data_IF_711800080325
#
_entry.id   IF_711800080325
#
_cell.length_a   1.000
_cell.length_b   1.000
_cell.length_c   1.000
_cell.angle_alpha   90.00
_cell.angle_beta   90.00
_cell.angle_gamma   90.00
#
_symmetry.space_group_name_H-M   'P 1'
#
loop_
_entity.id
_entity.type
_entity.pdbx_description
1 polymer ?
#
# COMPACT_ATOMS: atom_id res chain seq x y z
N UNK A 1 -23.04 30.25 -17.23
CA UNK A 1 -22.40 30.86 -18.36
C UNK A 1 -21.52 29.45 -18.86
N UNK A 2 -21.28 29.09 -20.17
CA UNK A 2 -20.12 28.88 -20.56
C UNK A 2 -19.62 29.05 -21.09
N UNK A 3 -18.22 28.59 -20.96
CA UNK A 3 -16.84 29.05 -21.50
C UNK A 3 -15.53 28.30 -22.62
N UNK A 4 -14.77 28.42 -22.99
CA UNK A 4 -14.35 27.93 -23.80
C UNK A 4 -12.41 27.60 -23.37
N UNK A 5 -12.09 26.30 -22.94
CA UNK A 5 -10.95 26.04 -21.87
C UNK A 5 -9.98 25.22 -23.15
N UNK A 6 -8.74 25.28 -23.13
CA UNK A 6 -7.70 24.32 -23.09
C UNK A 6 -7.99 23.36 -22.19
N UNK A 7 -7.91 22.44 -22.39
CA UNK A 7 -8.20 20.83 -21.83
C UNK A 7 -6.81 19.91 -21.93
N UNK A 8 -6.49 19.86 -20.76
CA UNK A 8 -5.51 18.75 -20.96
C UNK A 8 -5.79 17.35 -20.52
N UNK A 9 -5.65 16.28 -20.87
CA UNK A 9 -6.06 14.99 -20.53
C UNK A 9 -4.73 14.78 -19.08
N UNK A 10 -5.29 14.30 -18.19
CA UNK A 10 -4.73 13.13 -16.79
C UNK A 10 -4.54 11.86 -16.96
N UNK A 11 -3.49 11.15 -16.65
CA UNK A 11 -3.10 9.89 -16.21
C UNK A 11 -3.62 9.67 -14.72
N UNK A 12 -4.35 8.70 -14.68
CA UNK A 12 -4.15 8.43 -12.94
C UNK A 12 -4.39 9.13 -11.85
N UNK A 13 -4.71 10.22 -12.19
CA UNK A 13 -4.70 11.63 -11.25
C UNK A 13 -5.67 12.77 -11.55
N UNK A 14 -6.98 12.69 -10.16
CA UNK A 14 -7.89 13.75 -10.43
C UNK A 14 -7.22 15.16 -9.02
N UNK A 15 -7.40 16.01 -9.73
CA UNK A 15 -6.82 17.60 -9.48
C UNK A 15 -8.53 17.87 -8.79
N UNK A 16 -8.48 18.52 -7.01
CA UNK A 16 -9.50 18.96 -6.60
C UNK A 16 -9.29 20.47 -6.95
N UNK A 17 -10.24 21.41 -6.59
CA UNK A 17 -10.30 22.81 -6.22
C UNK A 17 -9.53 23.21 -5.15
N UNK A 18 -8.18 23.64 -5.12
CA UNK A 18 -7.71 24.40 -4.53
C UNK A 18 -6.21 23.36 -4.13
N UNK A 19 -5.78 22.42 -4.78
CA UNK A 19 -5.05 21.47 -4.72
C UNK A 19 -3.98 22.49 -5.94
N UNK A 20 -2.66 22.34 -4.89
CA UNK A 20 -1.42 22.98 -6.03
C UNK A 20 -0.78 21.50 -6.48
N UNK A 21 -0.36 20.74 -7.60
CA UNK A 21 -0.12 19.65 -8.04
C UNK A 21 1.18 19.91 -8.84
N UNK A 22 2.56 19.44 -9.26
CA UNK A 22 3.81 19.26 -10.01
C UNK A 22 2.99 18.18 -11.01
N UNK A 23 3.38 18.65 -11.62
CA UNK A 23 2.75 17.46 -13.26
C UNK A 23 4.09 17.64 -14.29
N UNK A 24 4.32 16.28 -14.70
CA UNK A 24 5.45 16.21 -15.74
C UNK A 24 4.78 15.76 -17.24
N UNK A 25 5.03 16.69 -18.01
CA UNK A 25 3.93 16.58 -19.17
C UNK A 25 4.88 16.33 -20.28
N UNK A 26 5.21 15.27 -20.99
CA UNK A 26 5.75 14.70 -22.44
C UNK A 26 5.24 15.20 -23.47
N UNK A 27 3.81 15.21 -23.43
CA UNK A 27 3.10 14.77 -25.12
C UNK A 27 2.81 16.43 -25.64
N UNK A 28 2.99 16.41 -26.61
CA UNK A 28 2.99 17.96 -27.29
C UNK A 28 1.67 18.54 -27.30
N UNK A 29 0.65 18.01 -27.65
CA UNK A 29 -0.61 18.63 -27.54
C UNK A 29 -0.80 19.24 -26.34
N UNK A 30 -0.40 18.44 -25.00
CA UNK A 30 -0.70 18.83 -23.76
C UNK A 30 0.01 19.63 -23.63
N UNK A 31 1.43 19.63 -23.66
CA UNK A 31 2.34 20.95 -23.77
C UNK A 31 1.79 22.25 -24.28
N UNK A 32 1.55 22.49 -25.52
CA UNK A 32 1.27 23.16 -25.87
C UNK A 32 -0.04 23.84 -25.16
N UNK A 33 -1.34 23.05 -24.79
CA UNK A 33 -2.22 23.70 -23.87
C UNK A 33 -1.76 24.52 -22.77
N UNK A 34 -1.11 23.89 -22.27
CA UNK A 34 -0.50 24.87 -20.98
C UNK A 34 0.67 25.82 -21.70
N UNK A 35 0.89 25.94 -23.17
CA UNK A 35 1.63 26.85 -22.92
C UNK A 35 0.74 28.59 -23.51
N UNK A 36 -0.48 27.85 -24.00
CA UNK A 36 -1.19 28.36 -24.86
C UNK A 36 -2.29 29.13 -23.75
N UNK A 37 -2.50 28.35 -22.11
CA UNK A 37 -2.99 28.86 -20.92
C UNK A 37 -2.33 29.92 -20.30
N UNK A 38 -1.01 29.38 -20.14
CA UNK A 38 0.22 30.68 -19.61
C UNK A 38 0.16 31.60 -20.60
N UNK A 39 0.38 31.61 -21.66
CA UNK A 39 0.23 32.87 -22.56
C UNK A 39 -0.93 34.02 -22.72
N UNK A 40 -1.67 32.86 -22.69
CA UNK A 40 -3.06 34.03 -22.75
C UNK A 40 -3.86 34.65 -21.43
N UNK A 41 -2.84 34.18 -20.12
CA UNK A 41 -3.37 33.81 -18.86
C UNK A 41 -4.81 33.58 -18.98
N UNK A 42 -4.95 32.25 -18.94
CA UNK A 42 -6.87 31.65 -18.66
C UNK A 42 -6.39 30.62 -18.24
N UNK A 43 -7.32 30.42 -17.58
CA UNK A 43 -7.39 28.51 -16.77
C UNK A 43 -7.22 27.80 -18.05
N UNK A 44 -6.78 26.70 -17.33
CA UNK A 44 -6.78 25.29 -17.88
C UNK A 44 -7.80 24.32 -17.47
N UNK A 45 -8.17 23.66 -18.27
CA UNK A 45 -9.06 22.14 -17.93
C UNK A 45 -8.52 21.01 -17.62
N UNK A 46 -8.77 20.60 -16.20
CA UNK A 46 -7.66 19.70 -16.31
C UNK A 46 -8.87 18.04 -15.95
N UNK A 47 -8.50 17.28 -16.91
CA UNK A 47 -9.74 16.29 -16.91
C UNK A 47 -9.06 14.84 -16.89
N UNK A 48 -9.20 13.66 -16.04
CA UNK A 48 -8.94 12.43 -15.99
C UNK A 48 -9.35 11.37 -17.21
N UNK A 49 -8.54 10.69 -17.23
CA UNK A 49 -8.66 9.72 -18.50
C UNK A 49 -9.61 8.47 -17.72
N UNK A 50 -10.51 7.80 -18.27
CA UNK A 50 -11.38 6.71 -18.10
C UNK A 50 -10.11 5.38 -18.28
N UNK A 51 -9.39 5.91 -19.47
CA UNK A 51 -8.60 4.34 -19.43
C UNK A 51 -6.73 5.38 -19.37
N UNK A 52 -6.28 5.35 -18.71
CA UNK A 52 -4.65 5.81 -18.72
C UNK A 52 -3.70 5.36 -19.57
N UNK A 53 -4.27 3.96 -20.35
CA UNK A 53 -3.35 3.37 -21.14
C UNK A 53 -3.12 4.19 -22.82
N UNK A 54 -4.47 5.07 -23.23
CA UNK A 54 -4.43 5.79 -24.31
C UNK A 54 -3.80 7.08 -24.07
N UNK A 55 -2.80 7.06 -25.55
CA UNK A 55 -1.77 7.60 -25.62
C UNK A 55 -2.49 8.99 -25.94
N UNK A 56 -3.27 9.16 -27.00
CA UNK A 56 -3.79 10.56 -27.81
C UNK A 56 -5.45 10.16 -27.22
N UNK A 57 -6.04 10.58 -26.03
CA UNK A 57 -7.37 9.85 -26.06
C UNK A 57 -7.98 11.12 -26.82
N UNK A 58 -9.38 10.76 -27.14
CA UNK A 58 -10.31 11.40 -27.50
C UNK A 58 -11.48 11.77 -26.16
N UNK A 59 -12.05 12.91 -26.51
CA UNK A 59 -13.30 13.10 -25.90
C UNK A 59 -14.33 11.70 -24.65
N UNK A 60 -14.22 10.98 -25.50
CA UNK A 60 -15.06 9.92 -25.36
C UNK A 60 -14.33 9.25 -24.25
N UNK A 61 -12.92 9.31 -24.21
CA UNK A 61 -12.11 8.23 -23.24
C UNK A 61 -12.05 9.61 -21.60
N UNK A 62 -12.35 10.43 -21.83
CA UNK A 62 -12.45 11.63 -20.70
C UNK A 62 -13.66 11.33 -20.04
N UNK A 63 -13.65 11.63 -18.53
CA UNK A 63 -14.78 11.56 -17.18
C UNK A 63 -15.42 12.96 -17.61
N UNK A 64 -16.04 12.93 -17.40
CA UNK A 64 -17.45 14.12 -17.69
C UNK A 64 -17.07 16.09 -16.90
N UNK A 65 -16.82 15.55 -15.84
CA UNK A 65 -16.31 16.49 -14.98
C UNK A 65 -14.90 16.35 -14.87
N UNK A 66 -14.42 17.91 -14.88
CA UNK A 66 -12.65 18.09 -14.72
C UNK A 66 -12.53 19.34 -13.38
N UNK A 67 -11.56 19.84 -13.23
CA UNK A 67 -11.17 20.54 -12.85
C UNK A 67 -10.85 21.96 -13.24
N UNK A 68 -11.17 23.37 -13.21
CA UNK A 68 -10.32 24.59 -14.23
C UNK A 68 -9.20 24.85 -12.92
N UNK A 69 -7.86 24.73 -13.63
CA UNK A 69 -6.77 25.36 -13.00
C UNK A 69 -5.83 26.41 -13.31
N UNK A 70 -5.05 27.05 -12.83
CA UNK A 70 -4.16 28.06 -13.22
C UNK A 70 -3.33 27.75 -13.28
N UNK A 71 -2.38 27.42 -14.61
CA UNK A 71 -0.71 27.06 -14.50
C UNK A 71 0.08 28.56 -13.96
N UNK A 72 0.57 27.74 -12.58
CA UNK A 72 1.34 28.73 -11.82
C UNK A 72 2.98 29.07 -11.94
N UNK A 73 3.72 27.81 -12.88
CA UNK A 73 4.93 27.61 -13.57
C UNK A 73 5.34 26.82 -14.27
N UNK A 74 5.56 26.73 -15.66
CA UNK A 74 6.13 25.90 -16.53
C UNK A 74 7.98 25.91 -16.57
N UNK A 75 8.52 24.72 -16.23
CA UNK A 75 9.75 24.35 -16.46
C UNK A 75 10.02 23.37 -17.09
N UNK A 76 10.77 23.87 -18.38
CA UNK A 76 11.31 22.97 -19.31
C UNK A 76 12.72 21.98 -19.04
N UNK A 77 12.28 20.96 -19.02
CA UNK A 77 13.55 19.78 -18.39
C UNK A 77 14.53 19.78 -19.96
N UNK A 78 15.74 19.32 -19.55
CA UNK A 78 17.03 18.97 -20.61
C UNK A 78 16.50 18.23 -21.05
N UNK A 79 15.63 17.13 -20.74
CA UNK A 79 15.08 15.67 -21.64
C UNK A 79 13.64 16.30 -22.60
N UNK A 80 13.25 17.61 -23.08
CA UNK A 80 12.42 17.47 -23.54
C UNK A 80 11.00 18.05 -22.71
N UNK A 81 10.94 17.27 -21.53
CA UNK A 81 9.38 17.38 -21.32
C UNK A 81 9.42 18.61 -20.09
N UNK A 82 8.28 18.93 -19.76
CA UNK A 82 7.91 20.13 -18.92
C UNK A 82 8.04 19.69 -17.67
N UNK A 83 7.88 20.40 -16.60
CA UNK A 83 7.51 20.09 -15.39
C UNK A 83 6.38 21.58 -14.97
N UNK A 84 4.94 21.39 -15.01
CA UNK A 84 4.22 22.34 -14.79
C UNK A 84 3.96 22.41 -12.82
N UNK A 85 3.25 23.29 -12.87
CA UNK A 85 2.56 23.30 -11.47
C UNK A 85 1.59 24.38 -11.82
N UNK A 86 0.18 23.68 -11.46
CA UNK A 86 -1.08 24.29 -11.17
C UNK A 86 -1.61 24.12 -10.14
N UNK A 87 -2.75 24.82 -10.09
CA UNK A 87 -3.53 25.09 -8.96
C UNK A 87 -5.07 24.78 -8.87
N UNK A 88 -5.44 24.16 -8.79
CA UNK A 88 -6.97 23.56 -9.31
C UNK A 88 -7.62 24.72 -8.41
N UNK A 89 -8.71 25.79 -9.15
CA UNK A 89 -9.76 26.45 -9.21
C UNK A 89 -11.04 26.03 -8.61
N UNK A 90 -11.66 25.47 -9.73
CA UNK A 90 -13.17 25.32 -9.62
C UNK A 90 -13.34 23.69 -10.17
N UNK A 91 -14.67 23.22 -9.95
CA UNK A 91 -15.15 21.78 -10.43
C UNK A 91 -15.73 22.53 -12.03
N UNK A 92 -16.18 21.75 -13.14
CA UNK A 92 -16.34 22.02 -13.98
C UNK A 92 -16.69 20.85 -15.17
N UNK A 93 -18.37 20.78 -15.98
CA UNK A 93 -18.61 20.21 -16.47
C UNK A 93 -18.41 20.10 -17.97
N UNK A 94 -18.20 19.16 -18.97
CA UNK A 94 -17.48 19.74 -20.28
C UNK A 94 -18.88 19.07 -20.84
N UNK A 95 -18.96 20.18 -21.78
CA UNK A 95 -20.62 20.69 -22.37
C UNK A 95 -20.18 19.66 -24.11
N UNK A 96 -19.33 20.31 -24.36
CA UNK A 96 -18.82 19.72 -25.68
C UNK A 96 -17.54 20.32 -26.05
N UNK A 97 -16.84 18.87 -26.96
CA UNK A 97 -15.33 19.51 -27.16
C UNK A 97 -15.21 20.02 -28.93
N UNK A 98 -14.44 21.01 -28.90
CA UNK A 98 -14.01 21.74 -30.12
C UNK A 98 -12.75 21.52 -30.39
N UNK A 99 -12.86 21.18 -32.08
CA UNK A 99 -11.10 20.67 -33.17
C UNK A 99 -10.49 22.01 -32.45
N UNK A 100 -8.98 21.69 -32.46
CA UNK A 100 -7.86 22.64 -32.74
C UNK A 100 -7.08 21.60 -33.19
N UNK A 101 -6.34 21.77 -33.71
CA UNK A 101 -5.14 20.66 -34.30
C UNK A 101 -3.84 20.89 -33.50
N UNK A 102 -3.77 21.96 -32.40
CA UNK A 102 -2.12 22.12 -31.37
C UNK A 102 -2.98 20.99 -30.43
N UNK A 103 -4.24 20.82 -29.80
CA UNK A 103 -4.41 20.87 -28.85
C UNK A 103 -6.18 20.59 -28.24
N UNK A 104 -6.52 19.70 -27.46
CA UNK A 104 -7.92 19.63 -27.17
C UNK A 104 -8.30 21.03 -26.37
N UNK A 105 -9.83 21.57 -27.02
CA UNK A 105 -10.54 22.16 -25.99
C UNK A 105 -11.94 22.14 -26.08
N UNK A 106 -12.52 22.31 -24.64
CA UNK A 106 -13.53 22.07 -24.35
C UNK A 106 -14.69 23.51 -23.70
N UNK A 107 -15.73 23.40 -24.44
CA UNK A 107 -16.66 24.12 -23.86
C UNK A 107 -16.99 23.52 -22.30
N UNK A 108 -17.24 24.67 -21.31
CA UNK A 108 -17.17 23.74 -19.73
C UNK A 108 -18.60 24.88 -19.47
N UNK A 109 -19.44 23.90 -18.18
CA UNK A 109 -19.60 25.09 -17.43
C UNK A 109 -19.39 24.78 -16.24
N UNK A 110 -18.99 25.88 -15.44
CA UNK A 110 -18.31 25.75 -14.22
C UNK A 110 -19.13 25.63 -13.03
N UNK A 111 -19.05 24.77 -11.94
CA UNK A 111 -19.66 24.35 -11.03
C UNK A 111 -19.98 25.24 -9.88
N UNK A 112 -20.19 26.45 -9.26
CA UNK A 112 -20.35 26.94 -8.63
C UNK A 112 -20.78 26.54 -7.23
N UNK A 113 -20.13 26.80 -6.19
CA UNK A 113 -20.38 26.45 -4.40
C UNK A 113 -21.98 26.90 -4.42
N UNK A 114 -22.60 26.18 -4.33
CA UNK A 114 -24.07 26.28 -4.32
C UNK A 114 -24.54 26.22 -2.37
N UNK A 115 -24.69 27.38 -1.80
CA UNK A 115 -25.07 27.35 -0.42
C UNK A 115 -26.37 26.39 0.22
N UNK A 116 -25.73 24.94 0.86
CA UNK A 116 -26.49 24.30 1.35
C UNK A 116 -27.01 24.59 2.57
N UNK A 117 -28.69 23.50 3.16
CA UNK A 117 -28.68 23.75 4.41
C UNK A 117 -27.87 23.78 5.86
N UNK A 118 -27.35 25.08 6.07
CA UNK A 118 -26.42 24.96 6.98
C UNK A 118 -26.30 24.21 8.25
N UNK A 119 -27.24 23.64 8.98
CA UNK A 119 -27.13 22.88 10.03
C UNK A 119 -26.72 21.29 9.65
N UNK A 120 -27.23 20.37 8.52
CA UNK A 120 -26.61 19.23 8.09
C UNK A 120 -25.46 19.28 8.02
N UNK A 121 -24.84 20.26 6.93
CA UNK A 121 -23.43 20.28 6.31
C UNK A 121 -22.43 20.86 7.79
N UNK A 122 -22.76 21.45 8.94
CA UNK A 122 -22.19 21.67 10.01
C UNK A 122 -22.24 20.43 10.44
N UNK A 123 -22.95 19.59 10.74
CA UNK A 123 -22.51 18.17 11.34
C UNK A 123 -21.62 17.75 10.40
N UNK A 124 -21.83 17.52 9.20
CA UNK A 124 -20.64 16.32 8.51
C UNK A 124 -19.71 17.57 8.48
N UNK A 125 -19.00 18.66 8.73
CA UNK A 125 -17.61 18.97 9.00
C UNK A 125 -17.34 18.58 10.14
N UNK A 126 -18.24 18.65 11.17
CA UNK A 126 -17.21 17.91 12.47
C UNK A 126 -16.71 16.46 12.45
N UNK A 127 -17.77 15.67 11.83
CA UNK A 127 -17.53 14.36 11.61
C UNK A 127 -16.08 14.02 10.53
N UNK A 128 -16.06 15.22 9.77
CA UNK A 128 -15.01 14.87 8.40
C UNK A 128 -13.59 15.39 9.13
N UNK A 129 -13.69 16.12 10.18
CA UNK A 129 -12.16 16.57 11.02
C UNK A 129 -11.94 15.88 11.87
N UNK A 130 -12.84 15.21 12.57
CA UNK A 130 -12.63 13.71 13.49
C UNK A 130 -12.32 12.62 12.77
N UNK A 131 -12.87 12.08 11.70
CA UNK A 131 -12.38 11.18 11.20
C UNK A 131 -10.96 11.68 10.63
N UNK A 132 -10.66 13.04 10.01
CA UNK A 132 -9.50 12.87 9.21
C UNK A 132 -8.19 13.37 10.42
N UNK A 133 -8.72 13.83 11.66
CA UNK A 133 -8.15 13.43 12.64
C UNK A 133 -7.72 12.30 12.97
N UNK A 134 -8.53 11.14 12.97
CA UNK A 134 -8.15 9.68 13.61
C UNK A 134 -7.36 9.28 12.44
N UNK A 135 -7.51 9.66 11.27
CA UNK A 135 -6.85 9.11 9.85
C UNK A 135 -5.02 9.53 10.06
N UNK A 136 -4.84 10.91 10.10
CA UNK A 136 -3.70 11.39 10.17
C UNK A 136 -2.96 10.49 11.21
N UNK A 137 -3.12 10.32 12.39
CA UNK A 137 -2.78 9.82 13.97
C UNK A 137 -2.35 8.56 13.08
N UNK A 138 -3.29 7.80 12.76
CA UNK A 138 -2.69 6.43 11.34
C UNK A 138 -1.84 6.09 10.31
N UNK A 139 -1.80 7.43 9.54
CA UNK A 139 -1.12 7.33 8.50
C UNK A 139 -0.31 8.81 8.80
N UNK A 140 1.15 8.48 9.44
CA UNK A 140 2.57 9.21 9.47
C UNK A 140 2.74 10.01 8.41
N UNK A 141 2.54 10.08 7.16
CA UNK A 141 2.75 10.50 5.85
C UNK A 141 1.96 11.97 6.49
N UNK A 142 0.82 12.69 6.89
CA UNK A 142 0.18 13.78 7.34
C UNK A 142 1.07 14.72 7.99
N UNK A 143 1.47 16.28 7.38
CA UNK A 143 2.13 16.76 8.15
C UNK A 143 1.53 17.40 9.87
N UNK A 144 1.81 18.02 10.71
CA UNK A 144 0.84 18.75 12.29
C UNK A 144 0.37 19.68 11.31
N UNK A 145 1.54 20.74 10.50
CA UNK A 145 0.63 21.98 9.59
C UNK A 145 -0.61 21.19 8.44
N UNK A 146 -0.66 20.38 8.23
CA UNK A 146 -1.85 20.18 7.26
C UNK A 146 -3.32 19.81 8.22
N UNK A 147 -2.99 19.51 9.16
CA UNK A 147 -4.01 19.53 10.51
C UNK A 147 -4.44 20.36 10.91
N UNK A 148 -3.53 21.35 11.63
CA UNK A 148 -3.29 22.97 11.87
C UNK A 148 -4.67 23.58 10.47
N UNK A 149 -4.25 23.52 9.35
CA UNK A 149 -4.64 24.33 8.35
C UNK A 149 -5.92 23.83 8.14
N UNK A 150 -6.35 22.03 8.24
CA UNK A 150 -7.79 21.75 8.11
C UNK A 150 -8.72 22.43 9.19
N UNK A 151 -8.15 22.70 10.36
CA UNK A 151 -8.89 23.01 11.83
C UNK A 151 -9.33 24.70 11.54
N UNK A 152 -8.59 25.31 10.72
CA UNK A 152 -8.84 26.97 10.29
C UNK A 152 -9.66 26.94 9.08
N UNK A 153 -10.14 25.62 8.28
CA UNK A 153 -11.18 25.97 6.84
C UNK A 153 -12.28 26.69 7.63
N UNK A 154 -13.15 27.56 7.28
CA UNK A 154 -14.39 28.04 7.46
C UNK A 154 -15.48 27.04 6.21
N UNK A 155 -14.59 27.00 5.18
CA UNK A 155 -15.07 27.11 4.13
C UNK A 155 -15.70 25.27 3.93
N UNK A 156 -16.73 24.60 4.02
CA UNK A 156 -16.93 23.38 3.52
C UNK A 156 -16.86 22.72 2.18
N UNK A 157 -16.43 23.84 1.09
CA UNK A 157 -16.52 22.70 -0.27
C UNK A 157 -14.73 22.86 0.16
N UNK A 158 -14.07 23.77 0.65
CA UNK A 158 -12.80 23.72 0.87
C UNK A 158 -12.59 23.07 2.01
N UNK A 159 -12.82 22.86 3.32
CA UNK A 159 -12.35 21.83 3.89
C UNK A 159 -12.35 19.95 2.89
N UNK A 160 -13.47 20.31 2.36
CA UNK A 160 -13.44 18.55 1.85
C UNK A 160 -12.55 18.59 0.75
N UNK A 161 -12.69 19.19 -0.13
CA UNK A 161 -10.99 19.63 -1.38
C UNK A 161 -10.10 19.17 -0.45
N UNK A 162 -9.94 19.94 0.22
CA UNK A 162 -8.24 19.53 0.91
C UNK A 162 -8.26 18.47 1.56
N UNK A 163 -8.88 17.76 2.69
CA UNK A 163 -9.27 16.47 2.80
C UNK A 163 -8.96 15.28 1.52
N UNK A 164 -9.56 15.40 0.27
CA UNK A 164 -9.82 14.57 -0.52
C UNK A 164 -8.13 14.48 -1.25
N UNK A 165 -7.12 16.00 -1.41
CA UNK A 165 -6.11 15.93 -1.48
C UNK A 165 -5.01 14.89 -0.96
N UNK A 166 -5.06 14.46 0.68
CA UNK A 166 -4.22 13.99 0.78
C UNK A 166 -4.92 12.22 1.17
N UNK A 167 -6.20 11.95 0.82
CA UNK A 167 -6.38 10.60 0.36
C UNK A 167 -5.62 9.61 -0.14
N UNK A 168 -5.36 8.66 -0.24
CA UNK A 168 -4.48 7.88 -1.05
C UNK A 168 -5.67 7.29 -1.79
N UNK A 169 -6.19 7.42 -2.45
CA UNK A 169 -7.07 7.08 -3.05
C UNK A 169 -7.17 6.56 -4.65
N UNK A 170 -7.52 5.72 -5.21
CA UNK A 170 -7.72 5.46 -6.63
C UNK A 170 -8.54 6.92 -7.64
N UNK A 171 -7.74 6.88 -8.91
CA UNK A 171 -8.32 7.65 -9.63
C UNK A 171 -9.96 7.82 -10.00
N UNK A 172 -10.45 6.79 -10.17
CA UNK A 172 -11.87 6.12 -10.32
C UNK A 172 -12.69 6.85 -8.56
N UNK A 173 -12.10 6.50 -7.63
CA UNK A 173 -12.81 6.95 -6.32
C UNK A 173 -12.60 8.33 -6.46
N UNK A 174 -11.77 8.97 -6.82
CA UNK A 174 -11.44 10.52 -6.62
C UNK A 174 -12.19 11.22 -7.52
N UNK A 175 -12.56 10.19 -8.55
CA UNK A 175 -13.70 11.02 -9.79
C UNK A 175 -14.94 10.99 -9.26
N UNK A 176 -15.49 9.95 -9.12
CA UNK A 176 -16.50 9.93 -8.34
C UNK A 176 -16.80 10.58 -7.24
N UNK A 177 -16.01 10.86 -6.62
CA UNK A 177 -16.17 12.52 -5.24
C UNK A 177 -15.91 13.25 -6.19
N UNK A 178 -15.56 13.73 -7.30
CA UNK A 178 -15.39 15.18 -7.78
C UNK A 178 -17.21 15.13 -8.35
N UNK A 179 -17.52 14.16 -9.25
CA UNK A 179 -18.59 14.40 -9.97
C UNK A 179 -19.97 14.50 -9.18
N UNK A 180 -19.62 14.22 -7.15
CA UNK A 180 -20.56 13.67 -6.77
C UNK A 180 -21.32 15.18 -6.34
N UNK A 181 -22.70 15.52 -6.72
CA UNK A 181 -23.42 16.44 -6.15
C UNK A 181 -24.97 15.64 -5.56
N UNK A 182 -25.45 16.78 -4.65
CA UNK A 182 -25.21 17.89 -3.50
C UNK A 182 -23.84 17.11 -2.65
N UNK A 183 -23.43 18.42 -2.21
CA UNK A 183 -22.24 18.82 -1.31
C UNK A 183 -22.36 17.52 -0.41
N UNK A 184 -23.56 17.09 0.34
CA UNK A 184 -23.90 16.18 1.65
C UNK A 184 -23.55 14.90 1.00
N UNK A 185 -23.92 14.79 -0.33
CA UNK A 185 -23.52 13.11 -0.55
C UNK A 185 -22.01 13.45 -0.85
N UNK A 186 -21.19 14.11 -1.46
CA UNK A 186 -19.68 14.05 -1.63
C UNK A 186 -19.10 13.86 -0.28
N UNK A 187 -19.55 14.72 0.77
CA UNK A 187 -19.06 14.65 2.32
C UNK A 187 -19.26 13.51 3.17
N UNK A 188 -20.51 12.53 2.66
CA UNK A 188 -20.86 11.28 2.75
C UNK A 188 -19.94 10.44 1.57
N UNK A 189 -19.64 10.28 1.13
CA UNK A 189 -18.81 9.27 0.38
C UNK A 189 -17.07 9.30 1.08
N UNK A 190 -16.92 10.49 1.24
CA UNK A 190 -15.68 10.64 1.90
C UNK A 190 -15.59 10.60 3.21
N UNK A 191 -16.60 11.01 3.97
CA UNK A 191 -16.68 9.86 5.77
C UNK A 191 -16.65 8.36 5.57
N UNK A 192 -17.41 7.88 4.35
CA UNK A 192 -17.67 6.21 3.92
C UNK A 192 -15.50 5.74 4.24
N UNK A 193 -15.06 6.44 2.89
CA UNK A 193 -13.99 6.32 2.49
C UNK A 193 -12.60 6.69 3.48
N UNK A 194 -13.11 7.42 4.60
CA UNK A 194 -12.18 7.95 5.76
C UNK A 194 -12.08 6.75 6.58
N UNK A 195 -13.70 6.48 7.15
CA UNK A 195 -13.74 5.41 7.84
C UNK A 195 -13.05 3.85 7.46
N UNK A 196 -13.64 3.35 6.01
CA UNK A 196 -12.82 2.54 5.65
C UNK A 196 -11.07 2.23 5.57
N UNK A 197 -10.32 3.40 5.14
CA UNK A 197 -8.85 3.69 5.81
C UNK A 197 -8.52 3.50 6.93
N UNK A 198 -9.60 4.34 7.87
CA UNK A 198 -9.10 3.53 9.31
C UNK A 198 -9.20 3.06 9.87
N UNK A 199 -10.02 1.30 9.21
CA UNK A 199 -10.15 0.06 9.62
C UNK A 199 -9.17 -0.21 9.33
N UNK A 200 -8.82 -0.34 7.92
CA UNK A 200 -7.74 -0.91 7.06
C UNK A 200 -6.41 -0.81 7.76
N UNK A 201 -5.98 0.97 8.43
CA UNK A 201 -4.83 0.46 9.08
C UNK A 201 -4.64 0.48 10.10
N UNK A 202 -5.81 -0.23 11.02
CA UNK A 202 -5.73 -0.84 12.10
C UNK A 202 -5.72 -2.29 11.79
N UNK A 203 -6.51 -2.71 11.00
CA UNK A 203 -6.15 -4.46 10.58
C UNK A 203 -4.70 -4.36 10.16
N UNK A 204 -3.94 -3.71 9.31
CA UNK A 204 -2.28 -3.73 8.82
C UNK A 204 -1.47 -3.38 10.37
N UNK A 205 -1.94 -2.82 11.29
CA UNK A 205 -1.06 -2.41 12.76
C UNK A 205 -1.68 -3.93 13.16
N UNK A 206 -2.17 -4.27 13.65
CA UNK A 206 -2.58 -5.42 13.89
C UNK A 206 -1.73 -6.62 13.40
N UNK A 207 -1.59 -7.01 11.95
CA UNK A 207 -0.74 -7.72 11.29
C UNK A 207 0.24 -7.84 12.11
N UNK A 208 0.93 -6.58 11.32
CA UNK A 208 2.65 -6.26 11.85
C UNK A 208 2.62 -6.85 12.96
N UNK A 209 1.82 -6.54 14.23
CA UNK A 209 2.16 -6.68 15.51
C UNK A 209 2.12 -8.48 15.64
N UNK A 210 1.36 -8.98 14.92
CA UNK A 210 1.19 -10.63 14.93
C UNK A 210 2.77 -11.02 14.07
N UNK A 211 3.22 -10.72 13.33
CA UNK A 211 4.31 -10.94 12.58
C UNK A 211 5.43 -10.49 13.13
N UNK A 212 5.61 -9.29 13.83
CA UNK A 212 6.87 -8.71 14.89
C UNK A 212 6.99 -9.55 15.74
N UNK A 213 5.96 -10.22 16.45
CA UNK A 213 6.05 -11.31 17.19
C UNK A 213 6.08 -12.61 17.13
N UNK A 214 5.72 -13.70 15.94
CA UNK A 214 6.59 -14.30 15.23
C UNK A 214 8.06 -14.44 15.31
N UNK A 215 8.25 -13.14 14.67
CA UNK A 215 9.75 -13.13 14.28
C UNK A 215 10.12 -12.89 15.70
N UNK A 216 10.21 -12.24 16.39
CA UNK A 216 10.81 -11.95 17.41
C UNK A 216 10.74 -13.70 18.90
N UNK A 217 9.57 -14.57 18.03
CA UNK A 217 10.28 -16.08 18.45
C UNK A 217 11.30 -16.80 17.96
N UNK A 218 10.90 -16.55 16.41
CA UNK A 218 12.11 -17.11 15.68
C UNK A 218 13.50 -17.02 15.80
N UNK A 219 13.58 -15.94 16.05
CA UNK A 219 15.17 -15.01 16.22
C UNK A 219 15.55 -15.17 17.74
N UNK A 220 14.59 -15.39 19.09
CA UNK A 220 14.89 -16.06 20.33
C UNK A 220 15.20 -17.02 20.55
N UNK A 221 14.38 -18.17 19.45
CA UNK A 221 14.34 -19.85 18.91
C UNK A 221 15.69 -19.92 18.79
N UNK A 222 15.98 -19.16 17.53
CA UNK A 222 17.52 -19.22 17.23
C UNK A 222 18.84 -19.17 17.79
N UNK A 223 18.86 -18.10 18.57
CA UNK A 223 19.71 -17.33 19.25
C UNK A 223 19.79 -18.58 20.15
N UNK A 224 18.74 -18.78 20.95
CA UNK A 224 18.89 -19.84 22.38
C UNK A 224 19.46 -21.47 21.80
N UNK A 225 18.88 -21.53 20.88
CA UNK A 225 19.85 -22.89 20.04
C UNK A 225 20.87 -22.39 19.98
N UNK A 226 21.34 -21.97 19.01
CA UNK A 226 23.11 -21.41 19.28
C UNK A 226 23.77 -21.61 20.08
N UNK A 227 22.78 -20.74 21.32
CA UNK A 227 23.38 -20.76 22.73
C UNK A 227 23.71 -22.03 23.60
N UNK A 228 22.63 -23.02 23.34
CA UNK A 228 23.08 -24.19 23.76
C UNK A 228 24.10 -24.76 23.19
N UNK A 229 24.12 -24.59 21.54
CA UNK A 229 24.93 -25.59 20.95
C UNK A 229 26.71 -25.26 21.37
N UNK A 230 26.61 -23.77 21.61
CA UNK A 230 27.97 -22.79 22.22
C UNK A 230 28.24 -23.60 23.77
N UNK A 231 27.60 -23.72 24.55
CA UNK A 231 27.76 -24.36 25.79
C UNK A 231 27.81 -25.65 25.24
N UNK A 232 27.42 -26.58 24.66
CA UNK A 232 27.72 -28.22 25.08
C UNK A 232 29.11 -28.33 23.86
N UNK A 233 29.44 -26.90 23.39
CA UNK A 233 30.87 -27.05 22.65
C UNK A 233 32.03 -26.92 23.94
N UNK A 234 31.37 -25.62 24.68
CA UNK A 234 32.35 -25.43 25.80
C UNK A 234 32.25 -26.16 27.09
N UNK A 235 31.14 -26.55 27.59
CA UNK A 235 31.44 -27.82 28.75
C UNK A 235 32.05 -29.22 28.42
N UNK A 236 32.46 -29.62 27.18
CA UNK A 236 33.55 -30.62 26.77
C UNK A 236 33.01 -31.59 27.04
N UNK A 237 31.37 -31.95 26.00
CA UNK A 237 31.40 -32.98 25.50
C UNK A 237 31.97 -33.52 24.44
N UNK A 238 33.09 -33.29 24.63
CA UNK A 238 34.05 -34.01 23.82
C UNK A 238 33.36 -35.61 23.00
N UNK A 239 33.18 -35.52 21.83
CA UNK A 239 33.59 -36.55 20.77
C UNK A 239 33.00 -38.07 21.22
N UNK A 240 32.01 -38.36 22.67
CA UNK A 240 31.17 -39.35 23.11
C UNK A 240 30.06 -39.32 22.12
N UNK A 241 29.33 -38.50 22.10
CA UNK A 241 27.62 -38.63 21.24
C UNK A 241 28.11 -39.26 20.11
N UNK A 242 29.35 -38.82 18.89
CA UNK A 242 29.50 -39.34 17.78
C UNK A 242 30.11 -40.83 17.92
N UNK A 243 31.05 -40.72 18.66
CA UNK A 243 31.57 -42.11 18.86
C UNK A 243 30.49 -42.87 19.17
N UNK A 244 29.65 -42.80 20.35
CA UNK A 244 28.99 -44.06 20.58
C UNK A 244 27.88 -44.65 19.84
N UNK A 245 27.27 -43.23 18.42
CA UNK A 245 26.88 -43.83 17.65
C UNK A 245 27.52 -44.50 16.23
N UNK A 246 28.75 -44.73 16.45
CA UNK A 246 29.77 -45.34 15.30
C UNK A 246 29.62 -46.55 15.68
N UNK A 247 29.85 -46.62 17.50
CA UNK A 247 30.11 -47.86 18.41
C UNK A 247 28.95 -48.60 18.37
N UNK A 248 27.43 -48.09 18.03
CA UNK A 248 26.43 -48.75 18.36
C UNK A 248 26.64 -49.40 16.84
N UNK A 249 26.79 -48.51 16.16
CA UNK A 249 26.64 -49.12 14.55
C UNK A 249 27.58 -50.36 14.46
N UNK A 250 28.67 -50.04 14.61
CA UNK A 250 29.72 -51.43 14.70
C UNK A 250 28.97 -52.68 15.35
N UNK A 251 28.59 -52.35 16.62
CA UNK A 251 28.29 -53.63 17.70
C UNK A 251 27.18 -54.31 16.85
N UNK A 252 26.00 -53.57 15.90
CA UNK A 252 24.88 -54.16 15.57
C UNK A 252 25.46 -54.43 14.01
N UNK A 253 26.19 -54.57 13.42
CA UNK A 253 27.25 -54.95 12.40
C UNK A 253 27.97 -56.34 12.81
N UNK A 254 28.68 -56.35 14.25
CA UNK A 254 29.73 -57.29 14.50
C UNK A 254 28.36 -58.54 14.65
N UNK A 255 27.72 -58.43 15.70
CA UNK A 255 26.72 -59.35 16.52
C UNK A 255 25.77 -60.65 14.99
N UNK A 256 25.95 -61.60 15.57
CA UNK A 256 25.14 -63.18 14.97
C UNK A 256 23.76 -62.86 14.71
N UNK A 257 23.33 -61.80 14.84
CA UNK A 257 21.68 -61.58 14.84
C UNK A 257 21.16 -62.60 13.27
N UNK A 258 19.65 -63.16 13.67
CA UNK A 258 19.21 -63.18 12.32
C UNK A 258 19.23 -62.50 11.32
N UNK A 259 18.91 -62.90 9.71
CA UNK A 259 18.78 -61.31 9.07
C UNK A 259 17.73 -60.41 9.50
N UNK A 260 16.67 -61.25 9.81
CA UNK A 260 15.17 -59.78 10.16
C UNK A 260 15.78 -59.26 11.29
N UNK A 261 16.50 -59.85 12.21
CA UNK A 261 16.35 -58.65 13.31
C UNK A 261 17.72 -57.78 13.39
N UNK A 262 18.59 -58.15 12.18
CA UNK A 262 19.48 -56.76 12.34
C UNK A 262 19.15 -55.86 11.05
N UNK A 263 18.37 -56.37 10.35
CA UNK A 263 17.34 -55.74 9.63
C UNK A 263 16.50 -54.24 10.39
N UNK A 264 15.77 -54.98 11.10
CA UNK A 264 15.00 -54.52 12.02
C UNK A 264 16.02 -53.22 12.79
N UNK A 265 17.37 -53.46 13.73
CA UNK A 265 18.00 -53.01 14.07
C UNK A 265 18.75 -51.55 13.57
N UNK A 266 19.12 -51.73 11.92
CA UNK A 266 19.58 -51.04 11.19
C UNK A 266 18.27 -49.57 10.58
N UNK A 267 17.06 -50.05 10.94
CA UNK A 267 16.37 -49.25 10.67
C UNK A 267 15.60 -48.75 11.90
N UNK A 268 16.05 -49.36 12.89
CA UNK A 268 15.95 -48.54 14.02
C UNK A 268 16.88 -47.33 14.67
N UNK A 269 17.92 -47.88 13.79
CA UNK A 269 19.01 -47.07 14.54
C UNK A 269 19.01 -45.90 13.42
N UNK A 270 18.97 -46.04 12.03
CA UNK A 270 18.71 -45.42 10.76
C UNK A 270 17.59 -43.87 11.18
N UNK A 271 16.27 -44.42 12.56
CA UNK A 271 15.24 -43.41 12.80
C UNK A 271 16.05 -42.81 14.03
N UNK A 272 16.97 -42.90 14.54
CA UNK A 272 17.66 -42.46 15.96
C UNK A 272 18.26 -41.67 15.50
N UNK A 273 19.62 -41.72 14.66
CA UNK A 273 20.62 -40.44 13.50
C UNK A 273 19.79 -39.25 13.17
N UNK A 274 18.41 -39.91 13.25
CA UNK A 274 17.93 -38.75 12.44
C UNK A 274 16.92 -37.61 13.63
N UNK A 275 16.43 -38.09 14.96
CA UNK A 275 15.86 -37.53 15.86
C UNK A 275 16.64 -36.63 17.12
N UNK A 276 16.11 -35.50 17.38
CA UNK A 276 16.65 -35.03 18.31
C UNK A 276 17.20 -35.20 19.70
N UNK A 277 18.02 -35.15 19.88
CA UNK A 277 18.93 -36.04 20.93
C UNK A 277 18.26 -35.55 22.34
N UNK A 278 17.19 -34.88 22.68
CA UNK A 278 16.03 -34.56 23.94
C UNK A 278 14.44 -35.10 23.51
N UNK A 279 14.29 -36.20 22.82
CA UNK A 279 13.55 -36.76 22.78
C UNK A 279 12.95 -37.25 23.65
N UNK A 280 11.72 -37.58 24.24
CA UNK A 280 11.48 -39.05 25.08
C UNK A 280 11.27 -39.89 23.96
N UNK A 281 11.25 -39.67 22.79
CA UNK A 281 10.93 -41.07 21.94
C UNK A 281 12.58 -41.21 21.15
N UNK A 282 13.48 -40.73 21.32
CA UNK A 282 15.40 -40.60 21.25
C UNK A 282 15.17 -41.93 22.81
N UNK A 283 14.67 -41.92 23.28
CA UNK A 283 15.32 -42.62 24.75
C UNK A 283 15.07 -44.23 24.55
N UNK A 284 13.13 -43.90 24.09
CA UNK A 284 12.44 -45.05 23.52
C UNK A 284 13.28 -46.50 22.41
N UNK A 285 14.05 -45.73 21.53
CA UNK A 285 14.31 -46.22 20.76
C UNK A 285 15.67 -46.76 20.28
N UNK A 286 16.61 -46.03 21.56
CA UNK A 286 17.98 -46.05 22.33
C UNK A 286 17.59 -47.88 23.03
N UNK A 287 16.33 -47.58 23.88
CA UNK A 287 16.63 -48.93 24.78
C UNK A 287 16.11 -50.14 23.69
N UNK A 288 15.28 -50.02 22.80
CA UNK A 288 14.64 -51.06 22.06
C UNK A 288 15.83 -51.42 21.41
N UNK A 289 16.93 -50.70 20.53
CA UNK A 289 18.25 -50.96 19.76
C UNK A 289 19.45 -51.75 20.45
N UNK A 290 19.44 -51.11 22.32
CA UNK A 290 20.36 -51.99 23.35
C UNK A 290 20.02 -53.35 24.06
N UNK A 291 18.32 -53.32 23.83
CA UNK A 291 17.43 -54.50 23.94
C UNK A 291 18.14 -56.01 23.21
N UNK A 292 17.79 -55.54 21.93
CA UNK A 292 17.86 -56.10 20.63
C UNK A 292 19.60 -56.58 20.73
N UNK A 293 20.40 -55.35 20.97
CA UNK A 293 21.91 -55.80 21.16
C UNK A 293 22.68 -56.54 22.26
N UNK A 294 21.59 -56.65 23.30
CA UNK A 294 21.67 -57.41 24.63
C UNK A 294 21.76 -59.03 24.53
N UNK A 295 20.41 -59.06 23.49
CA UNK A 295 20.01 -60.50 23.83
C UNK A 295 21.62 -61.73 23.32
N UNK A 296 21.40 -62.61 23.75
CA UNK A 296 22.15 -63.81 23.26
C UNK A 296 21.63 -64.31 22.11
N UNK A 297 22.30 -63.98 21.11
CA UNK A 297 21.75 -64.48 19.14
C UNK A 297 22.49 -65.93 18.81
N UNK A 298 22.83 -66.70 19.98
CA UNK A 298 23.78 -67.94 19.59
C UNK A 298 22.81 -68.81 18.96
#
# INVERSE_FOLDING_TARGET
MTKLYPLMPLRDLVIFPHMVAPLVVGRKKSIQALEDAMEKKTDILLVTQKKAAIDDPDGEDLYDFGTLATVMQLLRLPDGTIKALVEGKSRAKIVSYFPNDNFLQAEVEERLETAEQATAIIAYERELRKFFDEFAVSNKKIGREVLNSIKAIDNPFKLLNVICAHLPLKSDEKQAILEAEPLSVRMEKVLEILNREIELAELEKTINAKVKMRMGKTQRDYYLGEKVREIQTEIGQSADGLDEMGELEKTIQNKLMPALAKEKALKEFKKLRSMPPMSAETTVVRNYIDCIVSLPWD
#
